data_IF_810256334204
#
_entry.id   IF_810256334204
#
_cell.length_a   1.000
_cell.length_b   1.000
_cell.length_c   1.000
_cell.angle_alpha   90.00
_cell.angle_beta   90.00
_cell.angle_gamma   90.00
#
_symmetry.space_group_name_H-M   'P 1'
#
loop_
_entity.id
_entity.type
_entity.pdbx_description
1 polymer ?
#
# COMPACT_ATOMS: atom_id res chain seq x y z
N UNK A 1 66.24 -25.19 50.63
CA UNK A 1 66.18 -24.45 49.66
C UNK A 1 64.34 -23.90 49.36
N UNK A 2 63.87 -22.56 49.78
CA UNK A 2 63.68 -22.03 48.91
C UNK A 2 63.22 -20.87 49.46
N UNK A 3 63.67 -19.95 48.79
CA UNK A 3 63.11 -18.27 49.02
C UNK A 3 62.10 -17.83 48.11
N UNK A 4 60.93 -17.59 48.60
CA UNK A 4 59.82 -16.44 47.93
C UNK A 4 59.94 -15.18 48.23
N UNK A 5 60.29 -14.40 47.70
CA UNK A 5 60.30 -13.26 48.01
C UNK A 5 58.97 -12.53 47.23
N UNK A 6 58.39 -11.57 48.27
CA UNK A 6 57.22 -10.73 47.71
C UNK A 6 57.88 -9.46 47.79
N UNK A 7 57.79 -8.93 46.53
CA UNK A 7 58.27 -7.33 46.54
C UNK A 7 56.92 -6.69 45.33
N UNK A 8 56.30 -5.81 46.72
CA UNK A 8 55.22 -4.46 46.11
C UNK A 8 55.71 -3.61 46.21
N UNK A 9 56.05 -3.28 44.86
CA UNK A 9 56.75 -2.00 44.68
C UNK A 9 55.62 -1.18 44.03
N UNK A 10 55.06 0.07 45.42
CA UNK A 10 54.10 1.64 45.23
C UNK A 10 54.89 2.36 43.87
N UNK A 11 53.52 2.26 42.74
CA UNK A 11 53.76 3.71 41.89
C UNK A 11 54.03 4.99 42.46
N UNK A 12 55.16 5.91 41.89
CA UNK A 12 55.35 7.14 42.83
C UNK A 12 53.61 7.88 42.03
N UNK A 13 53.40 8.78 42.73
CA UNK A 13 52.03 9.87 42.45
C UNK A 13 51.75 10.94 41.79
N UNK A 14 52.89 10.96 40.79
CA UNK A 14 53.11 11.59 39.61
C UNK A 14 52.58 10.55 37.93
N UNK A 15 53.09 9.42 38.37
CA UNK A 15 52.63 7.96 37.38
C UNK A 15 51.42 7.95 37.78
N UNK A 16 50.58 7.85 38.43
CA UNK A 16 49.41 7.95 39.31
C UNK A 16 48.51 9.03 38.33
N UNK A 17 48.81 10.37 38.18
CA UNK A 17 48.35 11.22 37.63
C UNK A 17 48.41 11.45 36.21
N UNK A 18 49.32 10.99 36.06
CA UNK A 18 49.72 10.57 34.61
C UNK A 18 48.62 9.53 33.78
N UNK A 19 48.73 8.71 34.38
CA UNK A 19 47.51 7.60 34.07
C UNK A 19 46.31 8.70 34.01
N UNK A 20 45.67 8.73 35.01
CA UNK A 20 44.31 9.16 35.23
C UNK A 20 44.16 10.49 34.17
N UNK A 21 45.11 11.19 33.39
CA UNK A 21 44.98 12.51 32.58
C UNK A 21 45.02 11.75 31.01
N UNK A 22 45.63 10.55 31.15
CA UNK A 22 45.48 9.65 29.98
C UNK A 22 44.07 9.27 29.81
N UNK A 23 43.88 8.78 30.63
CA UNK A 23 42.23 7.82 31.16
C UNK A 23 41.29 8.92 30.85
N UNK A 24 41.25 10.26 30.96
CA UNK A 24 40.23 11.22 31.22
C UNK A 24 40.02 11.19 29.30
N UNK A 25 41.33 12.00 28.55
CA UNK A 25 41.74 11.99 27.38
C UNK A 25 41.34 10.81 26.32
N UNK A 26 41.26 9.89 26.42
CA UNK A 26 40.87 8.70 25.44
C UNK A 26 39.45 8.68 26.07
N UNK A 27 38.81 8.67 27.32
CA UNK A 27 37.14 9.43 27.50
C UNK A 27 36.54 10.33 26.95
N UNK A 28 37.52 11.56 26.50
CA UNK A 28 36.68 12.78 25.79
C UNK A 28 36.87 12.40 24.24
N UNK A 29 37.84 11.04 23.93
CA UNK A 29 38.01 11.07 22.66
C UNK A 29 36.85 10.24 22.14
N UNK A 30 36.92 9.40 22.93
CA UNK A 30 35.62 8.17 22.63
C UNK A 30 34.34 8.66 22.67
N UNK A 31 34.02 9.79 23.67
CA UNK A 31 32.89 10.35 23.49
C UNK A 31 32.70 11.20 22.35
N UNK A 32 33.70 11.39 22.08
CA UNK A 32 33.60 12.92 20.75
C UNK A 32 33.10 11.69 19.16
N UNK A 33 34.07 10.78 19.60
CA UNK A 33 34.00 9.67 18.32
C UNK A 33 32.66 9.01 18.62
N UNK A 34 32.08 8.32 19.46
CA UNK A 34 30.98 8.26 19.49
C UNK A 34 29.77 9.17 19.24
N UNK A 35 29.89 10.68 19.65
CA UNK A 35 28.65 11.70 19.35
C UNK A 35 29.09 12.29 17.61
N UNK A 36 29.91 11.79 17.45
CA UNK A 36 30.08 11.79 15.84
C UNK A 36 29.62 10.87 15.01
N UNK A 37 29.61 9.89 15.37
CA UNK A 37 28.89 8.10 14.91
C UNK A 37 27.61 8.76 15.34
N UNK A 38 26.76 8.64 16.69
CA UNK A 38 25.39 9.45 16.28
C UNK A 38 25.32 10.09 15.60
N UNK A 39 26.20 11.33 15.06
CA UNK A 39 25.00 12.56 14.25
C UNK A 39 25.35 12.07 12.75
N UNK A 40 26.24 11.24 12.80
CA UNK A 40 26.23 10.36 11.39
C UNK A 40 25.46 9.61 10.85
N UNK A 41 24.89 9.02 11.99
CA UNK A 41 24.14 7.46 11.69
C UNK A 41 22.88 8.37 11.32
N UNK A 42 22.19 9.42 12.17
CA UNK A 42 21.00 9.98 12.10
C UNK A 42 21.40 10.45 10.59
N UNK A 43 22.00 11.09 10.00
CA UNK A 43 21.89 11.84 8.90
C UNK A 43 21.98 10.52 7.46
N UNK A 44 23.04 9.96 8.01
CA UNK A 44 22.83 8.28 6.60
C UNK A 44 21.43 8.10 7.06
N UNK A 45 20.81 7.32 8.15
CA UNK A 45 19.64 7.01 7.98
C UNK A 45 18.16 7.61 7.81
N UNK A 46 18.34 8.65 7.26
CA UNK A 46 17.00 9.53 6.92
C UNK A 46 16.54 9.88 5.39
N UNK A 47 17.76 9.58 4.68
CA UNK A 47 17.94 9.67 3.10
C UNK A 47 17.79 8.49 2.85
N UNK A 48 18.17 7.22 3.21
CA UNK A 48 18.25 6.13 3.01
C UNK A 48 16.62 5.65 3.32
N UNK A 49 16.03 5.60 4.33
CA UNK A 49 14.74 5.19 4.69
C UNK A 49 13.88 5.92 3.61
N UNK A 50 13.89 6.81 2.94
CA UNK A 50 12.93 7.62 2.39
C UNK A 50 12.89 6.62 1.30
N UNK A 51 14.28 6.94 0.43
CA UNK A 51 14.26 6.30 -0.75
C UNK A 51 13.57 4.84 -0.68
N UNK A 52 13.43 4.30 0.34
CA UNK A 52 12.65 2.67 0.49
C UNK A 52 11.47 2.82 0.09
N UNK A 53 10.79 3.91 0.32
CA UNK A 53 9.06 3.89 0.02
C UNK A 53 8.90 4.59 -1.45
N UNK A 54 10.39 5.17 -2.63
CA UNK A 54 9.69 5.31 -3.99
C UNK A 54 10.32 4.16 -4.60
N UNK A 55 8.67 3.90 -5.82
CA UNK A 55 9.33 3.26 -6.47
C UNK A 55 10.52 3.38 -7.77
N UNK A 56 11.55 2.60 -7.87
CA UNK A 56 12.26 2.81 -8.83
C UNK A 56 12.38 2.20 -9.91
N UNK A 57 12.34 2.78 -11.05
CA UNK A 57 12.41 2.21 -12.48
C UNK A 57 13.44 0.95 -12.72
N UNK A 58 14.29 0.62 -11.81
CA UNK A 58 15.05 -0.04 -12.46
C UNK A 58 15.98 -0.55 -11.39
N UNK A 59 15.40 -0.72 -9.79
CA UNK A 59 16.17 -1.51 -9.30
C UNK A 59 15.20 -2.18 -8.63
N UNK A 60 13.87 -2.67 -9.24
CA UNK A 60 12.70 -3.49 -8.88
C UNK A 60 12.52 -2.69 -7.59
N UNK A 61 11.53 -3.47 -6.78
CA UNK A 61 11.30 -3.43 -5.79
C UNK A 61 12.37 -3.60 -4.51
N UNK A 62 12.71 -2.66 -3.93
CA UNK A 62 13.72 -2.27 -2.86
C UNK A 62 12.95 -3.01 -1.23
N UNK A 63 11.48 -3.90 -1.54
CA UNK A 63 10.87 -3.64 -0.31
C UNK A 63 11.86 -4.61 1.26
N UNK A 64 13.10 -4.83 1.04
CA UNK A 64 13.56 -5.04 1.75
C UNK A 64 13.91 -4.30 3.47
N UNK A 65 14.39 -3.10 2.88
CA UNK A 65 13.35 -1.98 3.85
C UNK A 65 12.68 -0.95 4.23
N UNK A 66 11.38 -1.99 4.04
CA UNK A 66 10.14 -2.07 4.26
C UNK A 66 9.78 -2.96 5.18
N UNK A 67 8.91 -2.45 5.84
CA UNK A 67 7.94 -3.60 6.72
C UNK A 67 7.56 -4.94 6.27
N UNK A 68 8.06 -5.81 6.38
CA UNK A 68 7.20 -7.05 6.06
C UNK A 68 5.83 -7.07 7.01
N UNK A 69 4.92 -6.81 5.65
CA UNK A 69 3.57 -6.58 5.73
C UNK A 69 2.54 -8.06 6.08
N UNK A 70 3.42 -8.82 5.82
CA UNK A 70 3.14 -10.93 5.38
C UNK A 70 3.19 -10.99 7.25
N UNK A 71 4.09 -10.59 8.00
CA UNK A 71 4.40 -10.71 9.72
C UNK A 71 3.74 -9.78 10.31
N UNK A 72 2.27 -8.96 10.34
CA UNK A 72 1.73 -7.76 11.22
C UNK A 72 0.63 -8.76 11.74
N UNK A 73 -0.24 -8.28 12.33
CA UNK A 73 -1.08 -8.85 12.61
C UNK A 73 -2.77 -7.89 11.80
N UNK A 74 -3.47 -8.46 11.25
CA UNK A 74 -4.20 -8.48 10.20
C UNK A 74 -5.45 -8.62 10.69
N UNK A 75 -6.65 -7.71 9.97
CA UNK A 75 -8.05 -8.68 10.77
C UNK A 75 -8.64 -9.48 10.55
N UNK A 76 -9.35 -10.33 11.49
CA UNK A 76 -9.43 -11.35 11.39
C UNK A 76 -11.28 -11.31 10.99
N UNK A 77 -10.96 -11.38 9.46
CA UNK A 77 -12.36 -11.32 8.79
C UNK A 77 -13.06 -12.76 8.63
N UNK A 78 -14.37 -13.16 9.34
CA UNK A 78 -15.43 -13.45 8.92
C UNK A 78 -15.90 -13.60 7.49
N UNK A 79 -15.18 -13.72 6.57
CA UNK A 79 -15.63 -14.41 4.77
C UNK A 79 -16.84 -14.70 4.82
N UNK A 80 -17.61 -14.10 4.12
CA UNK A 80 -19.19 -15.30 3.94
C UNK A 80 -18.61 -15.86 3.11
N UNK A 81 -19.60 -17.10 3.69
CA UNK A 81 -19.32 -18.28 3.14
C UNK A 81 -20.11 -18.70 1.20
N UNK A 82 -20.00 -17.59 0.35
CA UNK A 82 -20.36 -17.66 -1.08
C UNK A 82 -19.57 -18.97 -1.50
N UNK A 83 -19.80 -19.76 -2.50
CA UNK A 83 -19.60 -20.71 -3.43
C UNK A 83 -19.43 -20.16 -4.66
N UNK A 84 -19.81 -19.34 -5.16
CA UNK A 84 -19.31 -18.51 -6.65
C UNK A 84 -20.06 -17.24 -6.22
N UNK A 85 -21.05 -16.44 -7.23
CA UNK A 85 -21.18 -15.02 -7.28
C UNK A 85 -22.07 -14.52 -6.30
N UNK A 86 -22.13 -13.99 -5.99
CA UNK A 86 -23.25 -13.41 -4.66
C UNK A 86 -23.42 -11.46 -5.07
N UNK A 87 -24.50 -10.94 -4.39
CA UNK A 87 -24.66 -9.67 -5.04
C UNK A 87 -24.38 -9.35 -3.27
N UNK A 88 -23.49 -8.32 -2.86
CA UNK A 88 -23.73 -7.91 -1.60
C UNK A 88 -24.30 -5.92 -1.38
N UNK A 89 -24.70 -6.12 -0.61
CA UNK A 89 -26.07 -5.17 -0.22
C UNK A 89 -25.51 -3.92 0.72
N UNK A 90 -25.15 -2.61 0.63
CA UNK A 90 -24.54 -1.64 1.32
C UNK A 90 -23.55 -1.50 1.40
N UNK A 91 -22.78 -2.12 2.96
CA UNK A 91 -21.47 -1.56 3.67
C UNK A 91 -21.26 -3.51 4.03
N UNK A 92 -21.87 -4.30 3.77
CA UNK A 92 -21.07 -5.31 4.27
C UNK A 92 -20.13 -6.25 3.32
N UNK A 93 -19.50 -7.14 4.47
CA UNK A 93 -18.07 -7.78 3.64
C UNK A 93 -18.54 -8.89 2.56
N UNK A 94 -18.31 -8.37 1.54
CA UNK A 94 -18.66 -9.11 0.09
C UNK A 94 -18.11 -10.06 -0.10
N UNK A 95 -16.89 -10.08 -0.36
CA UNK A 95 -16.10 -11.32 -0.58
C UNK A 95 -15.51 -12.45 0.19
N UNK A 96 -16.07 -13.88 -0.40
CA UNK A 96 -15.44 -14.95 0.51
C UNK A 96 -13.80 -15.21 0.11
N UNK A 97 -13.14 -15.86 0.87
CA UNK A 97 -12.03 -16.41 1.17
C UNK A 97 -11.83 -16.53 -0.18
N UNK A 98 -12.46 -17.16 -0.67
CA UNK A 98 -11.04 -17.51 -2.44
C UNK A 98 -11.64 -16.78 -3.14
N UNK A 99 -12.78 -15.82 -2.77
CA UNK A 99 -12.37 -14.67 -4.01
C UNK A 99 -11.82 -13.30 -3.96
N UNK A 100 -11.42 -13.09 -2.37
CA UNK A 100 -10.46 -12.26 -1.98
C UNK A 100 -9.15 -12.98 -2.67
N UNK A 101 -8.46 -13.81 -2.08
CA UNK A 101 -7.42 -14.61 -2.67
C UNK A 101 -7.14 -14.80 -4.08
N UNK A 102 -8.52 -14.74 -4.91
CA UNK A 102 -8.50 -14.81 -6.21
C UNK A 102 -7.64 -13.07 -6.77
N UNK A 103 -7.92 -11.73 -6.36
CA UNK A 103 -7.68 -10.77 -6.25
C UNK A 103 -6.29 -10.74 -6.15
N UNK A 104 -6.31 -11.00 -5.14
CA UNK A 104 -4.68 -11.12 -4.44
C UNK A 104 -3.78 -11.45 -5.41
N UNK A 105 -4.26 -13.02 -5.64
CA UNK A 105 -3.24 -13.18 -6.85
C UNK A 105 -3.28 -13.02 -7.92
N UNK A 106 -4.49 -12.44 -8.69
CA UNK A 106 -4.31 -11.55 -9.95
C UNK A 106 -3.53 -10.48 -9.89
N UNK A 107 -3.62 -9.28 -9.13
CA UNK A 107 -2.54 -8.47 -8.48
C UNK A 107 -1.72 -8.42 -8.39
N UNK A 108 -0.86 -9.81 -7.61
CA UNK A 108 0.15 -10.04 -7.64
C UNK A 108 1.20 -10.51 -8.83
N UNK A 109 0.50 -11.13 -10.11
CA UNK A 109 0.48 -11.84 -11.15
C UNK A 109 0.85 -11.00 -12.48
N UNK A 110 -0.04 -9.31 -12.35
CA UNK A 110 0.04 -8.14 -12.66
C UNK A 110 1.21 -7.28 -12.35
N UNK A 111 1.63 -7.51 -10.94
CA UNK A 111 2.60 -6.84 -10.89
C UNK A 111 3.92 -7.51 -10.94
N UNK A 112 3.87 -9.03 -11.21
CA UNK A 112 4.94 -9.57 -11.78
C UNK A 112 5.28 -9.56 -13.46
N UNK A 113 4.44 -8.92 -13.72
CA UNK A 113 4.62 -8.60 -15.36
C UNK A 113 4.75 -7.58 -15.85
N UNK A 114 4.65 -6.33 -14.60
CA UNK A 114 5.04 -4.90 -14.39
C UNK A 114 6.64 -5.11 -14.36
N UNK A 115 7.01 -5.51 -13.10
CA UNK A 115 8.69 -5.71 -12.89
C UNK A 115 9.36 -6.30 -13.91
N UNK A 116 8.68 -7.63 -14.82
CA UNK A 116 9.56 -8.08 -15.91
C UNK A 116 9.21 -7.08 -17.33
N UNK A 117 8.84 -6.25 -17.23
CA UNK A 117 8.66 -5.02 -18.09
C UNK A 117 9.61 -4.05 -18.17
N UNK A 118 10.08 -3.87 -16.82
CA UNK A 118 10.89 -2.69 -15.99
C UNK A 118 9.85 -1.58 -15.81
N UNK A 119 8.56 -1.75 -15.98
CA UNK A 119 7.31 -0.86 -15.82
C UNK A 119 6.73 -0.77 -14.16
N UNK A 120 7.77 -1.12 -13.02
CA UNK A 120 6.86 -1.21 -11.87
C UNK A 120 6.79 0.79 -11.31
N UNK A 121 7.52 1.38 -11.83
CA UNK A 121 7.15 2.71 -11.81
C UNK A 121 5.85 3.30 -12.57
N UNK A 122 5.55 3.05 -13.39
CA UNK A 122 4.78 3.58 -14.27
C UNK A 122 3.45 3.45 -14.45
N UNK A 123 3.02 2.24 -13.34
CA UNK A 123 1.65 1.93 -12.69
C UNK A 123 1.27 2.08 -11.20
N UNK A 124 -0.04 2.61 -11.02
CA UNK A 124 -0.63 2.68 -9.53
C UNK A 124 -1.70 2.05 -9.17
N UNK A 125 -2.01 1.81 -7.85
CA UNK A 125 -3.54 1.41 -7.74
C UNK A 125 -4.28 2.48 -7.71
N UNK A 126 -5.08 2.28 -8.21
CA UNK A 126 -6.48 3.15 -8.93
C UNK A 126 -7.99 3.12 -7.53
N UNK A 127 -8.70 3.96 -8.42
CA UNK A 127 -9.96 4.32 -8.16
C UNK A 127 -10.32 3.55 -6.80
N UNK A 128 -11.60 2.67 -6.70
CA UNK A 128 -11.83 1.83 -5.38
C UNK A 128 -10.77 1.39 -4.65
N UNK A 129 -9.51 1.08 -5.12
CA UNK A 129 -8.16 0.72 -5.02
C UNK A 129 -7.55 0.91 -3.94
N UNK A 130 -7.09 2.09 -4.97
CA UNK A 130 -6.58 2.92 -3.76
C UNK A 130 -7.27 3.67 -2.96
N UNK A 131 -8.42 3.96 -2.91
CA UNK A 131 -9.59 4.42 -1.79
C UNK A 131 -9.08 3.14 -0.68
N UNK A 132 -9.26 1.72 -0.90
CA UNK A 132 -8.99 0.83 0.14
C UNK A 132 -7.50 0.50 1.00
N UNK A 133 -6.76 0.93 0.06
CA UNK A 133 -5.16 1.00 0.63
C UNK A 133 -5.36 2.77 1.74
N UNK A 134 -5.92 3.78 1.55
CA UNK A 134 -5.61 4.94 2.34
C UNK A 134 -6.93 4.76 3.87
N UNK A 135 -7.93 3.91 3.21
CA UNK A 135 -8.75 3.85 4.55
C UNK A 135 -8.93 2.11 4.94
N UNK A 136 -8.39 1.09 4.58
CA UNK A 136 -8.39 -0.22 4.95
C UNK A 136 -7.07 -1.02 4.92
N UNK A 137 -6.65 -0.48 4.74
CA UNK A 137 -4.87 -1.10 4.33
C UNK A 137 -5.21 -2.42 3.29
N UNK A 138 -6.33 -2.59 2.53
CA UNK A 138 -6.23 -3.89 2.10
C UNK A 138 -7.87 -2.95 0.90
N UNK A 139 -8.45 -4.10 0.22
CA UNK A 139 -9.89 -3.82 -0.29
C UNK A 139 -10.85 -2.95 0.47
N UNK A 140 -11.80 -2.38 -0.18
CA UNK A 140 -12.65 -1.79 0.74
C UNK A 140 -13.97 -3.00 1.06
N UNK A 141 -14.10 -3.90 2.03
CA UNK A 141 -15.03 -4.55 2.88
C UNK A 141 -16.46 -4.82 1.68
N UNK A 142 -16.39 -3.73 0.84
CA UNK A 142 -18.32 -3.98 0.16
C UNK A 142 -17.69 -3.66 -1.34
N UNK A 143 -16.43 -3.51 -1.74
CA UNK A 143 -15.71 -3.64 -3.35
C UNK A 143 -15.61 -5.05 -3.43
N UNK A 144 -15.84 -5.49 -4.82
CA UNK A 144 -15.77 -6.50 -5.34
C UNK A 144 -14.62 -7.01 -6.59
N UNK A 145 -14.00 -5.97 -7.04
CA UNK A 145 -12.60 -5.89 -7.96
C UNK A 145 -11.68 -5.18 -7.73
N UNK A 146 -10.46 -5.11 -8.73
CA UNK A 146 -9.25 -4.36 -7.84
C UNK A 146 -8.87 -3.53 -9.24
N UNK A 147 -8.62 -2.28 -9.31
CA UNK A 147 -8.24 -1.43 -10.25
C UNK A 147 -6.78 -1.09 -10.00
N UNK A 148 -6.38 -0.75 -11.06
CA UNK A 148 -4.71 -0.65 -11.63
C UNK A 148 -4.81 0.43 -13.26
N UNK A 149 -4.17 1.61 -12.77
CA UNK A 149 -3.63 2.79 -13.78
C UNK A 149 -2.18 2.35 -13.82
N UNK A 150 -2.05 2.74 -15.75
CA UNK A 150 -0.98 2.72 -16.55
C UNK A 150 -1.01 3.54 -17.63
N UNK A 151 0.42 3.95 -17.78
CA UNK A 151 0.57 4.84 -18.56
C UNK A 151 0.16 3.66 -20.26
N UNK A 152 -1.06 4.49 -21.21
CA UNK A 152 -1.46 4.26 -22.24
C UNK A 152 -0.49 3.71 -23.23
N UNK A 153 0.83 4.08 -22.96
CA UNK A 153 1.93 4.04 -24.06
C UNK A 153 2.81 2.55 -24.19
N UNK A 154 2.20 1.97 -22.95
CA UNK A 154 2.86 0.68 -22.57
C UNK A 154 1.92 -0.25 -22.88
N UNK A 155 0.29 -0.05 -23.09
CA UNK A 155 -0.26 -1.13 -23.47
C UNK A 155 -0.31 -2.20 -24.61
N UNK A 156 0.33 -2.22 -25.46
CA UNK A 156 0.51 -3.24 -26.53
C UNK A 156 1.60 -4.36 -25.35
N UNK A 157 2.50 -3.77 -24.97
CA UNK A 157 3.66 -4.10 -24.16
C UNK A 157 3.13 -5.33 -23.38
N UNK A 158 2.12 -4.64 -22.17
CA UNK A 158 1.28 -5.29 -21.20
C UNK A 158 0.78 -6.34 -21.86
N UNK A 159 -0.20 -5.85 -22.83
CA UNK A 159 -1.14 -6.85 -23.30
C UNK A 159 -0.31 -8.30 -23.70
N UNK A 160 1.04 -8.00 -24.77
CA UNK A 160 1.75 -9.14 -24.84
C UNK A 160 2.41 -10.03 -23.29
N UNK A 161 2.33 -9.64 -22.78
CA UNK A 161 3.09 -9.88 -21.39
C UNK A 161 1.89 -10.65 -20.53
N UNK A 162 1.14 -10.34 -20.39
CA UNK A 162 -0.21 -11.09 -20.01
C UNK A 162 -0.59 -12.08 -20.85
N UNK A 163 -0.73 -11.75 -22.23
CA UNK A 163 -1.64 -13.02 -22.85
C UNK A 163 -0.48 -14.54 -22.63
N UNK A 164 1.03 -14.71 -22.61
CA UNK A 164 2.12 -15.30 -22.44
C UNK A 164 2.16 -15.87 -20.66
N UNK A 165 0.56 -15.68 -20.18
CA UNK A 165 1.00 -16.38 -18.53
C UNK A 165 -0.01 -17.46 -18.91
N UNK A 166 1.15 -18.27 -17.61
CA UNK A 166 -0.07 -19.82 -17.35
C UNK A 166 -1.17 -19.65 -18.07
N UNK A 167 -1.57 -20.42 -18.45
CA UNK A 167 -2.92 -20.99 -19.17
C UNK A 167 -4.18 -20.91 -17.91
N UNK A 168 -3.56 -20.62 -16.88
CA UNK A 168 -4.80 -20.61 -15.54
C UNK A 168 -4.96 -18.89 -15.63
N UNK A 169 -4.55 -17.88 -16.28
CA UNK A 169 -5.04 -16.57 -16.77
C UNK A 169 -5.63 -16.63 -17.69
N UNK A 170 -6.49 -15.61 -18.08
CA UNK A 170 -7.20 -15.30 -19.20
C UNK A 170 -7.20 -13.50 -18.96
N UNK A 171 -7.08 -13.15 -20.26
CA UNK A 171 -7.26 -11.15 -20.63
C UNK A 171 -8.59 -11.10 -21.33
N UNK A 172 -8.83 -10.08 -21.57
CA UNK A 172 -10.34 -9.31 -22.04
C UNK A 172 -9.50 -7.91 -22.08
N UNK A 173 -9.67 -7.64 -23.67
CA UNK A 173 -9.09 -6.26 -23.86
C UNK A 173 -10.64 -5.48 -24.27
N UNK A 174 -10.49 -4.49 -23.66
CA UNK A 174 -12.04 -3.30 -23.89
C UNK A 174 -11.61 -1.87 -24.54
N UNK A 175 -12.49 -1.32 -25.15
CA UNK A 175 -12.01 0.03 -25.79
C UNK A 175 -10.65 0.90 -24.96
N UNK A 176 -10.86 1.00 -23.55
CA UNK A 176 -10.34 1.82 -22.74
C UNK A 176 -9.62 1.58 -21.54
N UNK A 177 -9.92 0.26 -21.37
CA UNK A 177 -9.43 -0.63 -20.18
C UNK A 177 -9.06 -2.20 -20.22
N UNK A 178 -8.18 -2.52 -20.15
CA UNK A 178 -8.61 -4.10 -19.87
C UNK A 178 -8.60 -5.21 -18.80
N UNK A 179 -9.19 -6.32 -18.45
CA UNK A 179 -9.10 -7.22 -17.42
C UNK A 179 -8.10 -8.59 -17.76
N UNK A 180 -7.81 -8.79 -15.92
CA UNK A 180 -7.12 -9.75 -16.13
C UNK A 180 -7.77 -10.82 -14.90
N UNK A 181 -7.92 -11.55 -15.13
CA UNK A 181 -8.89 -12.95 -14.55
C UNK A 181 -8.19 -14.13 -14.86
N UNK A 182 -8.94 -15.26 -13.63
CA UNK A 182 -8.44 -16.63 -13.89
C UNK A 182 -9.29 -17.37 -15.05
N UNK A 183 -8.48 -18.37 -15.72
CA UNK A 183 -9.54 -19.04 -16.55
C UNK A 183 -10.82 -19.97 -15.78
N UNK A 184 -12.10 -19.33 -16.56
CA UNK A 184 -13.09 -19.31 -15.45
C UNK A 184 -13.05 -20.80 -15.15
N UNK A 185 -14.05 -20.88 -13.64
CA UNK A 185 -14.15 -22.81 -13.05
C UNK A 185 -15.43 -22.94 -14.46
N UNK A 186 -15.54 -23.94 -14.45
CA UNK A 186 -16.31 -24.74 -14.78
C UNK A 186 -18.03 -24.81 -13.89
N UNK A 187 -19.21 -24.46 -14.45
CA UNK A 187 -20.50 -24.34 -14.11
C UNK A 187 -20.30 -25.64 -13.05
N UNK A 188 -20.47 -26.79 -13.63
CA UNK A 188 -20.54 -28.17 -13.08
C UNK A 188 -19.38 -28.57 -12.16
N UNK A 189 -18.41 -27.90 -11.69
CA UNK A 189 -17.28 -28.02 -10.89
C UNK A 189 -17.64 -27.48 -9.72
N UNK A 190 -17.50 -28.89 -8.80
CA UNK A 190 -17.70 -28.42 -7.11
C UNK A 190 -16.99 -27.50 -6.40
N UNK A 191 -17.11 -26.58 -5.94
CA UNK A 191 -16.44 -25.31 -5.51
C UNK A 191 -16.72 -24.88 -3.64
N UNK A 192 -16.14 -24.26 -3.30
CA UNK A 192 -16.47 -23.84 -1.52
C UNK A 192 -15.87 -22.00 -1.52
N UNK A 193 -16.00 -21.56 -0.43
CA UNK A 193 -15.70 -20.26 -0.08
C UNK A 193 -14.47 -19.95 0.16
N UNK A 194 -13.56 -20.75 -0.21
CA UNK A 194 -11.68 -20.67 -0.53
C UNK A 194 -11.34 -21.16 -1.73
N UNK A 195 -12.74 -21.33 -2.53
CA UNK A 195 -11.93 -21.68 -4.09
C UNK A 195 -11.74 -20.54 -4.29
N UNK A 196 -10.27 -20.96 -5.10
CA UNK A 196 -9.55 -19.67 -6.04
C UNK A 196 -10.02 -19.95 -7.39
N UNK A 197 -10.28 -18.61 -8.32
CA UNK A 197 -10.42 -18.62 -9.59
C UNK A 197 -12.03 -17.77 -10.14
N UNK A 198 -11.85 -17.55 -10.71
CA UNK A 198 -13.15 -16.58 -11.69
C UNK A 198 -14.00 -17.57 -12.27
N UNK A 199 -15.34 -17.06 -11.77
CA UNK A 199 -16.50 -17.28 -12.66
C UNK A 199 -17.29 -16.61 -13.93
N UNK A 200 -17.62 -17.51 -15.13
CA UNK A 200 -17.93 -16.57 -15.96
C UNK A 200 -19.34 -16.27 -15.59
N UNK A 201 -19.13 -15.41 -16.48
CA UNK A 201 -20.62 -14.52 -17.56
C UNK A 201 -21.56 -15.36 -17.97
N UNK A 202 -23.25 -15.16 -18.25
CA UNK A 202 -23.74 -15.64 -19.83
C UNK A 202 -24.24 -14.47 -20.71
N UNK A 203 -23.36 -13.47 -20.45
CA UNK A 203 -23.69 -12.40 -21.27
C UNK A 203 -22.32 -10.84 -21.70
N UNK A 204 -21.08 -11.57 -21.05
CA UNK A 204 -19.87 -10.84 -21.14
C UNK A 204 -19.03 -12.11 -21.61
N UNK A 205 -17.89 -11.32 -22.31
CA UNK A 205 -16.65 -12.51 -22.35
C UNK A 205 -15.40 -12.31 -21.84
N UNK A 206 -15.49 -12.20 -20.79
CA UNK A 206 -14.96 -11.75 -19.29
C UNK A 206 -15.40 -13.08 -18.46
N UNK A 207 -14.57 -12.85 -17.07
CA UNK A 207 -15.23 -13.63 -15.74
C UNK A 207 -14.55 -13.08 -14.68
N UNK A 208 -15.13 -13.21 -13.76
CA UNK A 208 -15.20 -12.44 -11.95
C UNK A 208 -14.46 -13.56 -10.69
N UNK A 209 -13.96 -13.21 -9.78
CA UNK A 209 -13.23 -11.81 -10.09
C UNK A 209 -12.17 -11.78 -10.75
N UNK A 210 -12.09 -10.46 -10.76
CA UNK A 210 -10.89 -9.84 -12.46
C UNK A 210 -10.45 -8.14 -11.19
N UNK A 211 -9.57 -8.05 -11.96
CA UNK A 211 -8.49 -6.99 -11.89
C UNK A 211 -8.77 -5.92 -13.45
N UNK A 212 -9.11 -4.61 -13.12
CA UNK A 212 -9.63 -3.37 -14.26
C UNK A 212 -8.07 -3.43 -14.34
N UNK A 213 -7.45 -3.14 -15.75
CA UNK A 213 -6.46 -2.29 -15.95
C UNK A 213 -6.77 -1.03 -16.92
N UNK A 214 -6.78 0.19 -15.52
CA UNK A 214 -7.31 1.21 -16.33
C UNK A 214 -6.24 2.06 -17.04
N UNK A 215 -6.23 3.10 -18.08
CA UNK A 215 -4.99 3.65 -19.12
C UNK A 215 -5.30 4.93 -18.65
N UNK A 216 -4.14 5.88 -18.91
CA UNK A 216 -4.06 7.62 -18.60
C UNK A 216 -3.02 7.49 -19.95
N UNK A 217 -3.59 8.45 -20.66
CA UNK A 217 -2.80 9.45 -21.59
C UNK A 217 -2.44 10.67 -21.31
N UNK A 218 -1.08 10.95 -21.33
CA UNK A 218 -0.40 11.84 -21.13
C UNK A 218 -0.55 12.83 -22.15
N UNK A 219 -1.09 14.53 -22.15
CA UNK A 219 -1.52 15.61 -22.62
C UNK A 219 -0.87 16.05 -22.91
N UNK A 220 0.33 16.74 -21.89
CA UNK A 220 1.46 17.29 -21.83
C UNK A 220 2.70 17.00 -20.91
N UNK A 221 3.20 17.53 -20.63
CA UNK A 221 4.59 17.13 -19.75
C UNK A 221 4.41 16.77 -18.58
N UNK A 222 3.30 17.63 -18.12
CA UNK A 222 2.69 17.41 -16.49
C UNK A 222 1.52 16.78 -16.38
N UNK A 223 0.67 17.09 -17.29
CA UNK A 223 -1.03 16.39 -17.55
C UNK A 223 -1.54 14.88 -18.18
N UNK A 224 -2.80 14.51 -18.00
CA UNK A 224 -2.60 13.30 -18.52
C UNK A 224 -4.34 13.62 -18.21
N UNK A 225 -5.28 12.41 -19.36
CA UNK A 225 -6.34 12.45 -18.98
C UNK A 225 -6.47 10.69 -18.88
N UNK A 226 -7.17 10.31 -17.99
CA UNK A 226 -7.89 8.71 -18.03
C UNK A 226 -9.10 8.20 -19.30
N UNK A 227 -8.44 7.36 -19.87
CA UNK A 227 -8.97 7.22 -21.22
C UNK A 227 -10.47 6.75 -21.11
N UNK A 228 -10.84 5.66 -20.15
CA UNK A 228 -12.26 5.47 -19.55
C UNK A 228 -13.37 6.79 -19.42
N UNK A 229 -12.46 7.34 -18.95
CA UNK A 229 -13.52 8.59 -18.23
C UNK A 229 -12.73 9.99 -18.85
N UNK A 230 -11.92 10.85 -20.17
CA UNK A 230 -11.68 11.36 -20.67
C UNK A 230 -11.69 12.79 -20.11
N UNK A 231 -12.76 12.97 -19.05
CA UNK A 231 -13.51 14.51 -18.53
C UNK A 231 -12.16 14.20 -17.43
N UNK A 232 -11.95 13.13 -16.91
CA UNK A 232 -10.80 13.24 -15.61
C UNK A 232 -9.51 13.73 -16.20
N UNK A 233 -9.06 15.21 -15.72
CA UNK A 233 -7.76 15.11 -16.17
C UNK A 233 -7.08 14.76 -14.59
N UNK A 234 -5.92 14.63 -15.28
CA UNK A 234 -4.58 14.16 -13.93
C UNK A 234 -3.03 15.57 -13.75
N UNK A 235 -3.16 15.86 -13.08
CA UNK A 235 -1.89 16.60 -13.13
C UNK A 235 -0.49 15.51 -12.17
N UNK A 236 -0.11 14.89 -13.23
CA UNK A 236 0.94 13.71 -13.14
C UNK A 236 1.72 13.92 -11.74
N UNK A 237 2.01 15.52 -11.78
CA UNK A 237 3.22 16.03 -10.47
C UNK A 237 2.20 15.79 -8.59
N UNK A 238 0.81 15.31 -9.09
CA UNK A 238 0.14 14.34 -8.14
C UNK A 238 0.32 12.74 -7.85
N UNK A 239 1.05 12.40 -9.09
CA UNK A 239 1.16 10.97 -8.97
C UNK A 239 2.64 10.36 -9.15
N UNK A 240 3.78 11.19 -9.70
CA UNK A 240 4.88 10.95 -10.07
C UNK A 240 5.70 11.68 -8.93
N UNK A 241 6.96 10.99 -8.73
CA UNK A 241 7.10 9.57 -8.69
C UNK A 241 6.13 8.47 -7.97
N UNK A 242 5.74 7.84 -7.99
CA UNK A 242 4.84 6.65 -7.32
C UNK A 242 5.45 6.44 -5.99
N UNK A 243 4.58 5.90 -5.34
CA UNK A 243 5.67 5.62 -3.69
C UNK A 243 4.70 4.65 -3.52
N UNK A 244 5.29 3.45 -2.73
CA UNK A 244 5.33 2.16 -1.89
C UNK A 244 4.07 2.67 -1.09
N UNK A 245 2.85 1.91 -1.14
CA UNK A 245 1.89 1.84 -0.34
C UNK A 245 1.09 0.57 0.41
N UNK A 246 1.04 0.32 1.78
CA UNK A 246 0.05 -1.04 1.80
C UNK A 246 -0.95 -1.17 1.13
N UNK A 247 -1.25 -2.58 0.96
CA UNK A 247 -2.42 -2.94 -0.26
C UNK A 247 -2.88 -4.42 0.52
N UNK A 248 -3.35 -4.94 1.60
CA UNK A 248 -3.27 -6.74 2.21
C UNK A 248 -1.71 -6.52 2.60
N UNK A 249 -1.12 -7.70 2.58
CA UNK A 249 -0.11 -7.91 2.95
C UNK A 249 1.35 -7.86 2.18
N UNK A 250 0.97 -6.66 1.33
CA UNK A 250 2.08 -6.33 0.39
C UNK A 250 2.20 -5.05 0.24
N UNK A 251 2.96 -4.21 -0.26
CA UNK A 251 3.44 -3.10 -1.14
C UNK A 251 3.19 -2.57 -2.20
N UNK A 252 2.25 -2.45 -3.01
CA UNK A 252 2.05 -1.39 -4.11
C UNK A 252 2.46 0.02 -4.59
N UNK A 253 2.84 0.08 -5.92
CA UNK A 253 3.14 1.56 -6.48
C UNK A 253 1.36 2.53 -5.96
N UNK A 254 1.28 3.48 -5.57
CA UNK A 254 0.24 4.46 -5.65
C UNK A 254 0.89 5.69 -5.94
N UNK A 255 -0.17 6.55 -6.07
CA UNK A 255 0.20 8.01 -6.56
C UNK A 255 0.98 8.81 -5.47
N UNK A 256 1.86 9.33 -5.57
CA UNK A 256 2.45 10.54 -4.77
C UNK A 256 1.50 10.98 -3.62
N UNK A 257 0.76 11.52 -3.85
CA UNK A 257 -0.55 12.80 -3.65
C UNK A 257 -1.74 11.82 -3.91
N UNK A 258 -2.04 10.73 -3.78
CA UNK A 258 -3.24 9.67 -3.45
C UNK A 258 -4.82 10.16 -3.71
N UNK A 259 -4.98 11.77 -2.47
CA UNK A 259 -5.90 12.23 -1.88
C UNK A 259 -6.26 13.28 -3.40
N UNK A 260 -5.42 14.02 -3.66
CA UNK A 260 -5.59 14.97 -5.20
C UNK A 260 -5.85 13.91 -6.23
N UNK A 261 -5.15 13.01 -6.18
CA UNK A 261 -5.98 12.24 -7.77
C UNK A 261 -7.28 11.47 -7.76
N UNK A 262 -7.64 11.46 -6.14
CA UNK A 262 -9.02 10.51 -5.94
C UNK A 262 -9.92 11.60 -5.47
N UNK A 263 -9.71 12.89 -5.33
CA UNK A 263 -10.76 13.90 -5.45
C UNK A 263 -10.76 14.31 -6.80
N UNK A 264 -10.11 13.96 -8.02
CA UNK A 264 -10.93 13.86 -9.71
C UNK A 264 -12.65 13.24 -9.58
N UNK A 265 -11.75 11.79 -8.55
CA UNK A 265 -12.91 10.57 -9.00
C UNK A 265 -14.41 10.88 -8.20
N UNK A 266 -13.99 11.14 -7.17
CA UNK A 266 -15.14 11.10 -5.78
C UNK A 266 -14.98 12.24 -5.30
N UNK A 267 -16.52 12.92 -4.85
CA UNK A 267 -17.00 14.32 -3.91
C UNK A 267 -15.55 14.09 -3.05
N UNK A 268 -14.99 15.16 -2.48
CA UNK A 268 -14.05 15.45 -1.37
C UNK A 268 -15.30 16.58 -0.51
N UNK A 269 -16.57 16.31 -0.28
CA UNK A 269 -17.25 17.65 0.47
C UNK A 269 -17.40 17.21 1.52
N UNK A 270 -17.82 16.02 1.82
CA UNK A 270 -18.61 15.10 3.14
C UNK A 270 -18.13 14.00 3.34
N UNK A 271 -16.98 14.06 3.22
CA UNK A 271 -16.06 12.34 4.34
C UNK A 271 -17.29 11.38 4.61
N UNK A 272 -17.84 10.91 3.34
CA UNK A 272 -18.90 9.96 2.71
C UNK A 272 -18.23 8.87 2.69
N UNK A 273 -18.77 7.29 2.98
CA UNK A 273 -18.28 6.09 2.39
C UNK A 273 -19.90 5.75 1.68
N UNK A 274 -19.69 5.50 0.42
CA UNK A 274 -20.58 5.38 -0.39
C UNK A 274 -20.41 2.87 -1.08
N UNK A 275 -21.55 3.13 -1.14
CA UNK A 275 -21.20 1.36 -1.51
C UNK A 275 -21.49 1.22 -2.54
N UNK A 276 -21.11 0.26 -3.61
CA UNK A 276 -20.63 0.06 -4.90
C UNK A 276 -22.41 0.45 -5.62
N UNK A 277 -21.87 1.04 -6.58
CA UNK A 277 -22.85 1.09 -8.07
C UNK A 277 -22.85 -0.07 -8.74
N UNK A 278 -22.21 -0.98 -8.91
CA UNK A 278 -22.08 -1.83 -9.94
C UNK A 278 -21.33 -2.93 -8.97
N UNK A 279 -22.24 -4.23 -8.99
CA UNK A 279 -22.22 -5.66 -8.34
C UNK A 279 -21.48 -6.13 -10.06
N UNK A 280 -19.93 -6.39 -9.68
CA UNK A 280 -18.98 -6.58 -10.86
C UNK A 280 -19.76 -8.43 -10.50
N UNK A 281 -19.73 -9.16 -9.38
CA UNK A 281 -20.09 -10.24 -9.19
C UNK A 281 -21.81 -10.72 -9.97
N UNK A 282 -22.35 -10.03 -10.59
CA UNK A 282 -23.70 -10.18 -10.78
C UNK A 282 -23.08 -9.40 -12.52
N UNK A 283 -22.42 -8.74 -12.86
CA UNK A 283 -22.12 -7.60 -14.00
C UNK A 283 -23.59 -6.88 -14.40
N UNK A 284 -23.86 -6.63 -13.14
CA UNK A 284 -25.21 -5.17 -13.43
C UNK A 284 -24.91 -4.18 -12.20
N UNK A 285 -26.27 -2.99 -12.93
CA UNK A 285 -25.67 -1.86 -11.93
C UNK A 285 -26.28 -1.92 -10.34
N UNK A 286 -26.43 -1.82 -9.23
CA UNK A 286 -27.08 -1.60 -8.14
C UNK A 286 -27.30 -0.55 -7.59
N UNK A 287 -28.60 -0.55 -6.89
CA UNK A 287 -28.33 0.56 -6.06
C UNK A 287 -27.39 1.23 -5.00
N UNK A 288 -26.80 2.49 -5.16
CA UNK A 288 -25.87 3.13 -4.60
C UNK A 288 -26.29 4.07 -3.32
N UNK A 289 -25.97 3.46 -2.03
CA UNK A 289 -25.92 4.78 -0.91
C UNK A 289 -24.68 5.57 -0.42
N UNK A 290 -25.30 6.63 0.63
CA UNK A 290 -24.06 6.88 1.03
C UNK A 290 -24.50 7.17 2.79
N UNK A 291 -23.17 6.71 3.34
CA UNK A 291 -23.40 7.22 4.52
C UNK A 291 -22.22 7.84 5.19
N UNK A 292 -22.24 8.65 6.17
CA UNK A 292 -20.95 9.00 7.06
C UNK A 292 -19.93 7.56 7.50
N UNK A 293 -18.65 7.65 7.25
CA UNK A 293 -17.59 6.69 7.52
C UNK A 293 -17.79 6.09 8.56
N UNK A 294 -17.87 7.54 9.05
CA UNK A 294 -18.19 7.08 11.03
C UNK A 294 -18.79 6.18 11.72
N UNK A 295 -20.29 6.32 10.78
CA UNK A 295 -21.47 5.35 11.16
C UNK A 295 -20.96 3.65 10.64
N UNK A 296 -19.91 3.40 10.24
CA UNK A 296 -19.15 1.91 9.84
C UNK A 296 -17.96 1.26 11.17
N UNK A 297 -17.99 2.19 12.01
CA UNK A 297 -16.67 2.09 12.62
C UNK A 297 -17.15 0.79 13.00
N UNK A 298 -18.30 0.30 13.92
CA UNK A 298 -18.60 -1.06 14.54
C UNK A 298 -18.37 -2.35 13.49
N UNK A 299 -18.88 -1.90 12.15
CA UNK A 299 -18.64 -3.04 11.35
C UNK A 299 -17.23 -2.92 10.46
N UNK A 300 -16.52 -2.62 10.51
CA UNK A 300 -15.49 -2.48 9.66
C UNK A 300 -14.22 -1.06 10.36
N UNK A 301 -12.90 -1.96 10.46
CA UNK A 301 -12.07 -1.02 10.39
C UNK A 301 -11.29 0.18 10.00
N UNK A 302 -10.87 1.14 10.35
CA UNK A 302 -10.54 2.54 9.27
C UNK A 302 -9.17 3.04 10.26
N UNK A 303 -8.24 3.28 8.95
CA UNK A 303 -7.18 4.04 8.89
C UNK A 303 -6.93 5.11 9.66
N UNK A 304 -6.60 5.60 11.10
CA UNK A 304 -6.03 6.59 11.35
C UNK A 304 -4.41 7.41 10.96
N UNK A 305 -4.34 8.38 10.95
CA UNK A 305 -2.86 8.95 10.41
C UNK A 305 -2.34 9.65 12.06
N UNK A 306 -1.72 9.49 12.16
CA UNK A 306 -0.56 9.70 13.13
C UNK A 306 0.59 10.44 12.75
N UNK A 307 0.81 11.84 12.40
CA UNK A 307 2.26 11.95 11.54
C UNK A 307 3.30 12.10 13.27
N UNK A 308 4.71 12.07 12.55
CA UNK A 308 5.87 11.66 13.50
C UNK A 308 6.19 13.07 13.73
N UNK A 309 6.40 13.27 14.57
CA UNK A 309 7.46 14.26 15.24
C UNK A 309 8.83 14.49 14.99
N UNK A 310 9.20 15.16 14.65
CA UNK A 310 10.67 15.99 14.06
C UNK A 310 10.94 16.17 12.89
N UNK A 311 10.73 15.65 11.88
CA UNK A 311 11.15 16.06 10.70
C UNK A 311 9.90 17.26 10.15
N UNK A 312 11.47 18.45 9.85
CA UNK A 312 10.82 19.53 9.43
C UNK A 312 10.64 19.85 8.06
N UNK A 313 9.73 20.58 7.79
CA UNK A 313 8.73 20.68 6.72
C UNK A 313 10.38 21.34 5.29
N UNK A 314 10.44 20.58 4.34
CA UNK A 314 11.36 21.00 3.51
C UNK A 314 9.48 21.23 2.46
N UNK A 315 10.18 22.13 1.18
CA UNK A 315 9.01 22.25 0.59
C UNK A 315 8.55 21.08 -0.10
N UNK A 316 9.61 20.20 -0.39
CA UNK A 316 9.71 19.03 -1.22
C UNK A 316 9.27 17.52 -0.19
N UNK A 317 9.42 18.20 1.20
CA UNK A 317 8.80 16.89 2.64
C UNK A 317 7.43 16.10 2.45
N UNK A 318 7.87 15.13 1.83
CA UNK A 318 7.22 13.67 2.10
C UNK A 318 7.77 13.35 3.63
N UNK A 319 6.69 12.96 4.49
CA UNK A 319 6.53 13.72 6.11
C UNK A 319 5.89 11.90 6.33
N UNK A 320 7.15 10.89 7.26
CA UNK A 320 6.58 10.08 8.10
C UNK A 320 5.56 9.93 9.10
N UNK A 321 4.73 8.66 8.51
CA UNK A 321 3.41 8.81 9.18
C UNK A 321 3.12 7.41 9.89
N UNK A 322 2.61 7.58 11.08
CA UNK A 322 1.98 5.90 11.44
C UNK A 322 0.82 5.88 11.09
N UNK A 323 0.36 4.91 10.23
CA UNK A 323 -1.00 4.64 9.97
C UNK A 323 -1.25 3.46 10.35
N UNK A 324 -1.97 3.69 11.79
CA UNK A 324 -2.99 2.87 12.39
C UNK A 324 -4.14 2.38 11.74
N UNK A 325 -4.58 1.06 11.54
CA UNK A 325 -5.75 -0.11 11.36
C UNK A 325 -6.52 0.28 12.63
N UNK A 326 -7.97 0.61 13.32
CA UNK A 326 -8.60 1.01 14.38
C UNK A 326 -9.71 0.42 14.18
N UNK A 327 -10.13 -0.94 15.01
CA UNK A 327 -11.34 -1.20 14.83
C UNK A 327 -12.10 -0.44 15.76
N UNK A 328 -13.66 -1.26 15.25
CA UNK A 328 -14.86 -0.65 16.24
C UNK A 328 -14.67 0.00 17.48
N UNK A 329 -13.62 -0.68 18.02
CA UNK A 329 -13.64 -0.37 20.00
C UNK A 329 -12.48 0.73 19.88
N UNK A 330 -11.79 1.46 19.01
CA UNK A 330 -11.00 2.30 19.34
C UNK A 330 -9.39 0.95 18.89
N UNK A 331 -9.17 0.49 19.12
CA UNK A 331 -8.22 -0.56 19.04
C UNK A 331 -7.48 -0.26 17.97
N UNK A 332 -5.96 -0.26 17.88
CA UNK A 332 -5.06 -0.99 16.69
C UNK A 332 -4.96 -1.74 16.61
N UNK A 333 -5.47 -1.99 15.42
CA UNK A 333 -4.89 -3.88 15.01
C UNK A 333 -3.96 -3.97 14.93
N UNK A 334 -3.36 -3.12 13.89
CA UNK A 334 -1.86 -2.87 13.67
C UNK A 334 -1.59 -1.37 13.60
N UNK A 335 -0.34 -1.27 13.36
CA UNK A 335 0.41 -0.12 12.59
C UNK A 335 1.13 -0.02 11.66
N UNK A 336 1.29 0.51 10.69
CA UNK A 336 2.34 0.78 9.47
C UNK A 336 3.02 1.94 9.10
N UNK A 337 4.37 2.21 9.34
CA UNK A 337 4.60 3.43 8.69
C UNK A 337 4.76 3.60 7.09
N UNK A 338 4.48 4.42 7.38
CA UNK A 338 4.45 5.43 5.62
C UNK A 338 5.08 6.37 5.06
N UNK A 339 5.71 6.42 4.51
CA UNK A 339 5.87 7.97 4.04
C UNK A 339 4.93 9.05 3.32
N UNK A 340 4.55 9.71 3.57
CA UNK A 340 3.14 10.51 2.92
C UNK A 340 3.14 11.74 2.69
N UNK A 341 2.63 12.38 1.52
CA UNK A 341 2.59 13.43 1.55
C UNK A 341 1.72 14.46 2.47
N UNK A 342 2.13 15.90 2.77
CA UNK A 342 1.40 16.83 3.84
C UNK A 342 0.07 16.35 3.57
N UNK A 343 -0.50 16.78 2.46
CA UNK A 343 -2.03 16.90 1.79
C UNK A 343 -2.61 15.37 2.52
N UNK A 344 -1.79 14.41 2.60
CA UNK A 344 -2.60 13.01 2.80
C UNK A 344 -2.67 12.90 4.37
N UNK A 345 -1.27 13.26 4.90
CA UNK A 345 -1.56 13.62 6.14
C UNK A 345 -3.21 14.46 7.27
N UNK A 346 -2.74 15.77 6.33
CA UNK A 346 -4.00 16.63 7.18
C UNK A 346 -5.40 16.50 6.55
N UNK A 347 -5.44 15.67 5.45
CA UNK A 347 -6.95 15.64 4.82
C UNK A 347 -7.49 14.09 5.40
N UNK A 348 -9.00 14.38 6.09
CA UNK A 348 -9.61 13.65 6.15
C UNK A 348 -10.66 12.97 5.28
N UNK A 349 -10.38 13.10 3.94
CA UNK A 349 -10.73 12.53 2.90
C UNK A 349 -10.40 10.95 2.68
N UNK A 350 -10.80 10.08 2.26
CA UNK A 350 -10.79 8.01 2.07
C UNK A 350 -10.01 7.74 3.72
N UNK A 351 -9.80 8.52 4.51
CA UNK A 351 -9.44 7.91 6.12
C UNK A 351 -10.54 8.20 7.17
N UNK A 352 -10.82 7.84 8.23
CA UNK A 352 -11.98 7.99 9.01
C UNK A 352 -11.23 8.05 10.39
N UNK A 353 -11.47 9.23 11.37
CA UNK A 353 -10.76 9.81 12.78
C UNK A 353 -11.31 8.92 13.79
N UNK A 354 -11.28 8.06 14.54
CA UNK A 354 -11.81 7.20 15.66
C UNK A 354 -11.93 8.40 16.67
N UNK A 355 -12.95 8.69 17.48
CA UNK A 355 -13.14 9.12 18.34
C UNK A 355 -12.57 8.99 19.75
N UNK A 356 -12.29 7.58 20.00
CA UNK A 356 -11.83 7.15 20.95
C UNK A 356 -10.72 6.27 20.70
N UNK A 357 -9.78 6.65 19.62
CA UNK A 357 -8.12 6.58 19.43
C UNK A 357 -7.89 7.94 20.03
N UNK A 358 -6.84 7.61 21.23
CA UNK A 358 -6.33 8.87 21.51
C UNK A 358 -4.49 9.12 20.90
#
# INVERSE_FOLDING_TARGET
MAVSATYCTKLPNYVKLILLLLSFVVMLQMIWFYSKQGFIALIFDTHDSKNAYLVMPDEGPNLSFLPNLASISWPHHSRPNFTRRSVGTGFELILSKGQHNSLERLLREFERVMISLKLQDQWFLAAGTLVGSLRHHEIIPWDDDVDVCVDLRHRKSIQSALQNLPSEFRTYAQSGRDKLYFRPISENETVNSSTIGSFNYSHVPWAWPFIDILYFRRTGNDTAVEVMWESKEYDLKQVFPVMYRPFGQHWYPAPRNPVSLLSTYYSSSKHLCMSTARSHAAERSIPSSSVPCSSLFNQHAFVQRCPVAGYKRSWESLQFCDEHLVDGSGRSIHKIRALLDPVEIESSFFAAKHTSFS
#
